data_IF_311355122711
#
_entry.id   IF_311355122711
#
_cell.length_a   1.000
_cell.length_b   1.000
_cell.length_c   1.000
_cell.angle_alpha   90.00
_cell.angle_beta   90.00
_cell.angle_gamma   90.00
#
_symmetry.space_group_name_H-M   'P 1'
#
loop_
_entity.id
_entity.type
_entity.pdbx_description
1 polymer ?
#
# COMPACT_ATOMS: atom_id res chain seq x y z
N UNK A 1 -3.38 -19.54 9.69
CA UNK A 1 -2.85 -19.73 8.51
C UNK A 1 -0.94 -19.09 8.97
N UNK A 2 -0.10 -19.65 9.04
CA UNK A 2 1.59 -19.26 8.81
C UNK A 2 1.49 -18.50 7.32
N UNK A 3 2.04 -16.95 7.85
CA UNK A 3 2.28 -15.99 6.43
C UNK A 3 3.23 -17.24 5.19
N UNK A 4 2.64 -17.10 4.23
CA UNK A 4 3.70 -17.91 3.30
C UNK A 4 3.59 -16.55 1.96
N UNK A 5 4.89 -16.00 1.61
CA UNK A 5 4.48 -14.63 0.53
C UNK A 5 4.15 -15.23 -0.57
N UNK A 6 4.95 -16.55 -1.00
CA UNK A 6 4.48 -16.89 -2.40
C UNK A 6 3.49 -17.71 -2.81
N UNK A 7 2.50 -18.07 -1.68
CA UNK A 7 0.95 -18.15 -1.92
C UNK A 7 0.32 -17.29 -1.83
N UNK A 8 0.32 -15.77 -0.81
CA UNK A 8 0.08 -14.60 -0.90
C UNK A 8 0.01 -13.84 -2.04
N UNK A 9 1.31 -14.00 -2.98
CA UNK A 9 1.57 -13.60 -4.24
C UNK A 9 0.60 -14.46 -5.34
N UNK A 10 0.68 -15.56 -5.33
CA UNK A 10 -0.40 -16.13 -6.40
C UNK A 10 -1.56 -15.78 -6.13
N UNK A 11 -2.07 -16.41 -4.90
CA UNK A 11 -3.68 -15.87 -4.64
C UNK A 11 -4.00 -14.27 -4.98
N UNK A 12 -3.15 -13.65 -4.73
CA UNK A 12 -3.14 -12.12 -5.34
C UNK A 12 -3.36 -11.56 -6.24
N UNK A 13 -2.30 -12.53 -7.09
CA UNK A 13 -2.34 -12.73 -8.69
C UNK A 13 -3.77 -12.73 -9.21
N UNK A 14 -4.55 -13.93 -8.77
CA UNK A 14 -5.46 -14.98 -9.47
C UNK A 14 -7.37 -14.05 -9.15
N UNK A 15 -6.80 -13.30 -8.07
CA UNK A 15 -7.89 -12.44 -7.63
C UNK A 15 -7.92 -11.25 -8.31
N UNK A 16 -6.93 -9.96 -8.59
CA UNK A 16 -7.13 -9.24 -9.69
C UNK A 16 -7.34 -9.85 -10.95
N UNK A 17 -6.47 -10.60 -11.33
CA UNK A 17 -6.56 -11.18 -12.82
C UNK A 17 -8.43 -11.52 -12.62
N UNK A 18 -8.91 -11.87 -11.81
CA UNK A 18 -10.08 -12.28 -11.54
C UNK A 18 -11.44 -11.17 -11.72
N UNK A 19 -10.83 -10.54 -10.78
CA UNK A 19 -11.48 -8.92 -10.47
C UNK A 19 -11.67 -8.18 -11.40
N UNK A 20 -10.81 -7.94 -12.36
CA UNK A 20 -10.33 -6.37 -13.21
C UNK A 20 -11.06 -7.49 -14.58
N UNK A 21 -10.97 -8.57 -15.14
CA UNK A 21 -11.28 -8.92 -16.08
C UNK A 21 -12.42 -9.73 -16.61
N UNK A 22 -13.12 -10.86 -15.31
CA UNK A 22 -14.43 -11.28 -15.81
C UNK A 22 -15.27 -10.81 -16.15
N UNK A 23 -15.82 -9.04 -15.65
CA UNK A 23 -16.48 -8.38 -16.16
C UNK A 23 -16.47 -7.82 -18.00
N UNK A 24 -15.62 -7.84 -18.38
CA UNK A 24 -14.98 -7.76 -20.05
C UNK A 24 -15.72 -8.01 -20.96
N UNK A 25 -16.79 -8.60 -20.51
CA UNK A 25 -17.67 -9.57 -22.00
C UNK A 25 -17.58 -8.75 -23.23
N UNK A 26 -18.06 -7.73 -23.29
CA UNK A 26 -18.27 -7.07 -24.85
C UNK A 26 -17.14 -6.54 -25.24
N UNK A 27 -15.66 -6.64 -24.88
CA UNK A 27 -14.68 -6.15 -25.33
C UNK A 27 -14.74 -7.32 -27.00
N UNK A 28 -13.52 -6.85 -27.69
CA UNK A 28 -13.10 -7.70 -28.81
C UNK A 28 -11.89 -8.82 -28.59
N UNK A 29 -11.69 -9.79 -28.68
CA UNK A 29 -10.65 -10.84 -28.34
C UNK A 29 -9.64 -10.34 -28.54
N UNK A 30 -9.07 -9.16 -29.34
CA UNK A 30 -7.85 -8.20 -29.76
C UNK A 30 -7.61 -7.43 -28.05
N UNK A 31 -8.82 -6.30 -27.41
CA UNK A 31 -8.86 -5.87 -26.71
C UNK A 31 -8.65 -6.21 -25.37
N UNK A 32 -9.48 -7.62 -25.17
CA UNK A 32 -9.01 -8.35 -24.01
C UNK A 32 -7.78 -8.85 -23.41
N UNK A 33 -7.30 -9.16 -24.56
CA UNK A 33 -6.29 -9.80 -24.58
C UNK A 33 -5.04 -8.37 -24.33
N UNK A 34 -5.18 -7.50 -25.50
CA UNK A 34 -4.11 -6.42 -24.82
C UNK A 34 -4.42 -5.70 -23.62
N UNK A 35 -5.56 -5.79 -23.10
CA UNK A 35 -6.11 -5.50 -21.22
C UNK A 35 -5.27 -6.53 -20.53
N UNK A 36 -5.12 -8.00 -20.83
CA UNK A 36 -4.57 -8.80 -20.08
C UNK A 36 -3.66 -8.42 -19.85
N UNK A 37 -2.55 -8.70 -21.09
CA UNK A 37 -1.25 -8.07 -21.16
C UNK A 37 -0.92 -7.34 -20.38
N UNK A 38 -1.34 -6.01 -20.21
CA UNK A 38 -1.35 -5.05 -19.57
C UNK A 38 -1.08 -5.18 -18.46
N UNK A 39 -2.38 -5.69 -17.91
CA UNK A 39 -2.62 -6.03 -16.15
C UNK A 39 -1.39 -6.75 -16.08
N UNK A 40 -0.67 -7.84 -16.72
CA UNK A 40 0.39 -8.59 -16.16
C UNK A 40 1.46 -8.10 -16.08
N UNK A 41 1.88 -7.07 -17.15
CA UNK A 41 2.81 -6.31 -17.42
C UNK A 41 3.26 -5.16 -15.73
N UNK A 42 1.56 -4.75 -15.43
CA UNK A 42 1.61 -3.84 -14.53
C UNK A 42 1.65 -4.87 -12.69
N UNK A 43 1.19 -6.11 -12.98
CA UNK A 43 1.44 -6.64 -11.92
C UNK A 43 3.29 -7.03 -11.42
N UNK A 44 3.98 -7.17 -12.53
CA UNK A 44 5.60 -7.57 -12.86
C UNK A 44 6.51 -6.36 -12.36
N UNK A 45 5.31 -5.00 -12.92
CA UNK A 45 6.10 -3.30 -12.41
C UNK A 45 5.80 -3.09 -10.87
N UNK A 46 4.32 -3.38 -10.67
CA UNK A 46 3.79 -2.68 -9.45
C UNK A 46 4.04 -3.29 -8.14
N UNK A 47 4.47 -5.28 -8.01
CA UNK A 47 5.07 -5.96 -7.25
C UNK A 47 3.51 -6.84 -6.88
N UNK A 48 3.46 -7.47 -5.67
CA UNK A 48 2.58 -7.92 -5.15
C UNK A 48 0.77 -7.37 -4.90
N UNK A 49 0.06 -8.23 -5.12
CA UNK A 49 -1.64 -7.76 -4.84
C UNK A 49 -1.34 -7.53 -3.09
N UNK A 50 -1.82 -6.06 -2.68
CA UNK A 50 -1.59 -6.80 -1.06
C UNK A 50 -3.09 -6.18 -0.58
N UNK A 51 -3.77 -6.10 0.81
CA UNK A 51 -4.96 -5.96 1.67
C UNK A 51 -5.06 -4.91 1.91
N UNK A 52 -3.79 -4.57 2.33
CA UNK A 52 -3.70 -2.92 3.13
C UNK A 52 -2.37 -2.15 3.26
N UNK A 53 -2.17 -1.42 3.07
CA UNK A 53 -0.61 -0.41 3.02
C UNK A 53 -0.51 -0.74 4.48
N UNK A 54 1.14 -0.78 5.25
CA UNK A 54 1.52 0.09 5.94
C UNK A 54 1.02 1.49 5.99
N UNK A 55 0.55 1.89 7.32
CA UNK A 55 0.13 3.33 7.84
C UNK A 55 1.29 4.27 7.44
N UNK A 56 2.20 3.78 7.36
CA UNK A 56 3.61 4.85 6.55
C UNK A 56 4.16 4.68 5.47
N UNK A 57 3.40 4.29 4.60
CA UNK A 57 3.25 3.93 3.26
C UNK A 57 2.83 5.54 2.37
N UNK A 58 3.70 5.84 1.35
CA UNK A 58 3.41 7.03 1.08
C UNK A 58 1.45 7.17 0.63
N UNK A 59 1.67 6.38 -0.47
CA UNK A 59 0.29 6.16 -0.78
C UNK A 59 -1.05 5.89 0.19
N UNK A 60 -1.05 5.67 1.74
CA UNK A 60 -1.63 6.28 2.93
C UNK A 60 -0.98 6.74 4.02
N UNK A 61 0.28 7.82 3.63
CA UNK A 61 0.08 8.73 4.76
C UNK A 61 0.04 10.31 4.51
N UNK A 62 -0.78 10.61 3.74
CA UNK A 62 -1.26 11.95 3.99
C UNK A 62 -2.11 12.26 5.36
N UNK A 63 -1.05 12.79 6.26
CA UNK A 63 -1.93 13.81 7.41
C UNK A 63 -3.03 12.72 7.97
N UNK A 64 -2.97 12.57 8.68
CA UNK A 64 -3.79 11.50 10.40
C UNK A 64 -4.41 12.69 10.64
N UNK A 65 -5.95 12.88 10.32
CA UNK A 65 -6.24 13.83 11.41
C UNK A 65 -6.95 13.23 12.72
N UNK A 66 -7.75 11.64 12.38
CA UNK A 66 -8.10 10.94 13.74
C UNK A 66 -7.98 9.67 13.37
N UNK A 67 -7.74 8.60 12.43
CA UNK A 67 -7.37 7.85 12.20
C UNK A 67 -6.32 7.42 11.56
N UNK A 68 -5.81 5.83 11.44
CA UNK A 68 -4.89 5.07 10.82
C UNK A 68 -5.51 4.61 9.35
N UNK A 69 -4.99 5.47 7.79
CA UNK A 69 -5.97 5.26 6.46
C UNK A 69 -4.84 3.98 6.15
N UNK A 70 -5.49 2.92 6.03
CA UNK A 70 -4.60 1.19 5.62
C UNK A 70 -4.92 1.07 4.37
N UNK A 71 -5.65 1.78 3.31
CA UNK A 71 -6.13 1.96 1.73
C UNK A 71 -6.19 3.29 1.29
N UNK A 72 -5.74 3.49 0.17
CA UNK A 72 -6.54 4.93 -0.98
C UNK A 72 -7.43 5.50 -0.83
N UNK A 73 -7.97 6.86 -0.12
CA UNK A 73 -9.30 7.24 0.10
C UNK A 73 -9.38 8.52 0.03
N UNK A 74 -10.69 9.14 0.01
CA UNK A 74 -10.51 10.45 0.96
C UNK A 74 -9.36 11.00 2.14
N UNK A 75 -9.97 10.50 3.10
CA UNK A 75 -8.64 10.57 4.22
C UNK A 75 -7.18 10.98 3.83
N UNK A 76 -6.89 10.04 2.74
CA UNK A 76 -5.65 10.04 2.14
C UNK A 76 -5.35 10.84 1.35
N UNK A 77 -5.65 11.80 0.82
CA UNK A 77 -5.92 12.87 -0.17
C UNK A 77 -6.61 12.24 -1.74
N UNK A 78 -7.40 11.16 -1.99
CA UNK A 78 -7.78 10.67 -3.30
C UNK A 78 -9.02 11.21 -3.39
N UNK A 79 -9.85 11.00 -4.44
CA UNK A 79 -10.75 11.86 -4.86
C UNK A 79 -11.18 10.23 -6.18
N UNK A 80 -12.54 10.42 -6.10
CA UNK A 80 -12.83 9.14 -7.36
C UNK A 80 -13.01 8.22 -7.81
N UNK A 81 -12.20 7.36 -6.40
CA UNK A 81 -12.02 6.30 -6.72
C UNK A 81 -13.26 5.43 -6.59
N UNK A 82 -12.65 4.04 -7.47
CA UNK A 82 -13.92 3.34 -7.78
C UNK A 82 -13.05 1.78 -8.06
N UNK A 83 -13.82 0.67 -7.63
CA UNK A 83 -13.29 -0.69 -7.93
C UNK A 83 -11.41 -0.86 -7.84
N UNK A 84 -10.72 -0.62 -6.55
CA UNK A 84 -9.65 -0.21 -6.52
C UNK A 84 -8.82 -1.23 -6.12
N UNK A 85 -7.54 -2.02 -6.86
CA UNK A 85 -6.98 -2.91 -6.26
C UNK A 85 -5.61 -2.28 -5.90
N UNK A 86 -4.85 -2.89 -5.24
CA UNK A 86 -3.86 -2.33 -4.51
C UNK A 86 -2.32 -3.29 -4.44
N UNK A 87 -1.33 -2.67 -5.06
CA UNK A 87 0.16 -3.27 -4.77
C UNK A 87 0.76 -2.85 -4.42
N UNK A 88 1.73 -3.72 -3.95
CA UNK A 88 3.44 -3.23 -2.51
C UNK A 88 3.37 -1.06 -3.51
N UNK A 89 3.47 -1.07 -4.69
CA UNK A 89 4.31 0.13 -5.36
C UNK A 89 3.25 1.00 -5.58
N UNK A 90 1.59 0.85 -5.99
CA UNK A 90 1.08 1.14 -6.70
C UNK A 90 -0.32 0.81 -6.26
N UNK A 91 -1.14 1.43 -7.21
CA UNK A 91 -2.77 1.08 -7.21
C UNK A 91 -3.67 0.86 -8.50
N UNK A 92 -4.83 0.42 -8.99
CA UNK A 92 -5.37 0.70 -9.97
C UNK A 92 -7.04 1.00 -9.63
N UNK A 93 -7.09 1.63 -10.07
CA UNK A 93 -8.74 1.56 -9.82
C UNK A 93 -9.16 2.35 -11.41
N UNK A 94 -10.83 1.60 -11.38
CA UNK A 94 -11.69 1.96 -12.64
C UNK A 94 -12.84 2.74 -12.16
N UNK A 95 -12.69 4.43 -12.41
CA UNK A 95 -13.45 4.92 -11.69
C UNK A 95 -14.40 4.73 -13.16
N UNK A 96 -15.94 5.56 -13.23
CA UNK A 96 -16.86 5.58 -14.30
C UNK A 96 -16.79 7.15 -14.27
N UNK A 97 -16.79 7.41 -15.74
CA UNK A 97 -16.29 8.45 -16.05
C UNK A 97 -15.00 8.81 -16.77
N UNK A 98 -14.04 9.85 -16.94
CA UNK A 98 -12.91 10.06 -17.14
C UNK A 98 -11.69 9.85 -16.42
N UNK A 99 -11.99 9.66 -14.93
CA UNK A 99 -11.28 9.65 -14.07
C UNK A 99 -10.13 11.01 -13.50
N UNK A 100 -10.69 11.76 -13.92
CA UNK A 100 -9.78 13.06 -13.82
C UNK A 100 -9.73 13.50 -12.81
N UNK A 101 -10.56 13.34 -11.17
CA UNK A 101 -10.57 13.75 -10.40
C UNK A 101 -9.62 12.66 -9.39
N UNK A 102 -9.30 11.55 -9.89
CA UNK A 102 -7.90 10.82 -9.15
C UNK A 102 -6.88 11.19 -9.94
N UNK A 103 -6.87 12.00 -10.94
CA UNK A 103 -5.23 12.57 -11.50
C UNK A 103 -4.88 13.49 -10.86
N UNK A 104 -6.54 14.84 -10.62
CA UNK A 104 -6.23 15.95 -9.95
C UNK A 104 -5.96 15.85 -8.42
N UNK A 105 -6.35 14.82 -7.72
CA UNK A 105 -6.31 14.27 -6.42
C UNK A 105 -4.78 13.67 -6.36
N UNK A 106 -4.34 13.34 -7.09
CA UNK A 106 -2.90 12.93 -6.80
C UNK A 106 -1.88 13.94 -7.14
N UNK A 107 -2.14 14.78 -8.55
CA UNK A 107 -1.62 15.84 -8.33
C UNK A 107 -1.51 17.15 -6.89
N UNK A 108 -2.49 16.61 -6.18
CA UNK A 108 -2.46 17.62 -5.29
C UNK A 108 -2.02 17.25 -4.17
N UNK A 109 -1.54 16.11 -3.64
CA UNK A 109 -1.21 15.00 -2.51
C UNK A 109 0.41 15.45 -2.52
N UNK A 110 0.29 15.87 -0.97
CA UNK A 110 1.69 16.52 -0.06
C UNK A 110 3.07 16.10 -1.09
N UNK A 111 3.92 16.63 -0.85
CA UNK A 111 5.30 16.10 -1.07
C UNK A 111 5.50 15.21 -0.19
N UNK A 112 6.51 14.16 -0.42
CA UNK A 112 6.76 13.23 0.38
C UNK A 112 8.05 12.80 0.09
N UNK A 113 9.33 12.93 0.73
CA UNK A 113 10.84 12.93 0.92
C UNK A 113 11.29 11.58 0.67
N UNK A 114 10.29 10.25 0.42
CA UNK A 114 10.72 8.79 0.16
C UNK A 114 9.96 8.36 -0.90
N UNK A 115 9.19 9.37 -1.66
CA UNK A 115 8.49 8.84 -2.94
C UNK A 115 7.74 9.91 -3.73
N UNK A 116 7.33 9.69 -5.09
CA UNK A 116 6.94 10.58 -5.96
C UNK A 116 5.94 9.56 -6.63
N UNK A 117 4.71 10.61 -5.81
CA UNK A 117 3.38 9.58 -6.55
C UNK A 117 2.97 10.41 -7.89
N UNK A 118 2.72 9.46 -8.96
CA UNK A 118 2.22 9.69 -10.13
C UNK A 118 1.21 8.92 -10.80
N UNK A 119 0.08 9.34 -11.50
CA UNK A 119 -1.27 8.53 -12.32
C UNK A 119 -1.42 8.97 -13.79
N UNK A 120 -1.86 7.67 -14.44
CA UNK A 120 -1.86 8.08 -15.64
C UNK A 120 -3.42 7.13 -15.78
N UNK A 121 -4.15 7.80 -17.11
CA UNK A 121 -4.78 6.79 -17.71
C UNK A 121 -4.66 5.92 -18.96
N UNK A 122 -4.82 4.20 -17.99
CA UNK A 122 -4.67 3.27 -19.28
C UNK A 122 -5.28 3.24 -20.48
N UNK A 123 -4.62 2.67 -21.37
CA UNK A 123 -5.30 2.58 -22.80
C UNK A 123 -5.48 1.29 -22.93
N UNK A 124 -6.45 0.41 -22.47
CA UNK A 124 -7.20 -0.50 -21.98
C UNK A 124 -8.05 -0.41 -21.27
N UNK A 125 -9.13 -1.62 -21.01
CA UNK A 125 -10.32 -1.42 -20.23
C UNK A 125 -9.93 -2.57 -19.15
N UNK A 126 -10.41 -2.42 -17.52
CA UNK A 126 -10.35 -2.89 -16.57
C UNK A 126 -11.34 -3.46 -15.71
N UNK A 127 -11.41 -3.94 -15.22
CA UNK A 127 -13.08 -4.11 -14.64
C UNK A 127 -14.51 -3.63 -15.25
N UNK A 128 -14.31 -2.92 -16.22
CA UNK A 128 -15.72 -2.43 -16.95
C UNK A 128 -15.09 -1.97 -18.44
N UNK A 129 -15.87 -2.05 -19.48
CA UNK A 129 -16.15 -1.29 -20.76
C UNK A 129 -15.90 0.01 -20.30
N UNK A 130 -16.69 0.60 -19.68
CA UNK A 130 -17.03 1.79 -19.48
C UNK A 130 -16.52 2.47 -18.02
N UNK A 131 -15.61 1.84 -17.78
CA UNK A 131 -14.23 2.46 -16.62
C UNK A 131 -12.96 3.04 -17.44
N UNK A 132 -12.95 4.22 -17.34
CA UNK A 132 -11.60 4.49 -16.89
C UNK A 132 -10.60 4.05 -16.30
N UNK A 133 -9.50 3.09 -16.90
CA UNK A 133 -8.56 2.58 -15.92
C UNK A 133 -7.57 3.52 -15.09
N UNK A 134 -7.20 3.86 -14.11
CA UNK A 134 -6.05 4.63 -13.42
C UNK A 134 -5.15 4.14 -12.88
N UNK A 135 -3.88 4.24 -13.64
CA UNK A 135 -2.94 3.67 -12.66
C UNK A 135 -2.56 4.64 -11.67
N UNK A 136 -2.26 4.41 -10.79
CA UNK A 136 -1.22 5.43 -9.31
C UNK A 136 -0.12 4.48 -9.10
N UNK A 137 1.21 4.98 -9.17
CA UNK A 137 2.76 4.77 -8.91
C UNK A 137 3.30 4.85 -7.62
N UNK A 138 3.53 4.45 -6.64
CA UNK A 138 4.49 4.82 -5.85
C UNK A 138 5.91 4.93 -6.54
N UNK A 139 6.62 6.06 -6.84
CA UNK A 139 8.14 6.20 -7.03
C UNK A 139 9.06 5.85 -6.24
N UNK A 140 9.54 5.05 -5.78
CA UNK A 140 10.64 5.27 -4.43
C UNK A 140 12.02 5.71 -4.67
N UNK A 141 12.43 7.26 -4.28
CA UNK A 141 13.17 8.12 -4.56
C UNK A 141 15.01 7.23 -4.14
N UNK A 142 14.71 6.47 -3.24
CA UNK A 142 16.09 5.65 -2.59
C UNK A 142 16.00 4.12 -3.59
N UNK A 143 16.92 3.29 -3.69
CA UNK A 143 16.71 2.26 -4.08
C UNK A 143 16.14 1.15 -2.93
N UNK A 144 16.01 0.55 -3.49
CA UNK A 144 14.83 -0.52 -2.95
C UNK A 144 16.04 -1.97 -2.82
N UNK A 145 15.54 -2.81 -1.79
CA UNK A 145 16.84 -3.96 -1.51
C UNK A 145 16.58 -5.07 -2.99
N UNK A 146 17.77 -5.93 -3.00
CA UNK A 146 17.38 -6.91 -4.45
C UNK A 146 16.16 -7.75 -4.54
N UNK A 147 15.27 -7.88 -4.24
CA UNK A 147 14.23 -9.06 -3.91
C UNK A 147 13.44 -7.68 -3.49
N UNK A 148 13.59 -6.41 -4.15
CA UNK A 148 12.28 -5.23 -4.17
C UNK A 148 11.64 -5.27 -2.86
N UNK A 149 12.27 -5.37 -1.78
CA UNK A 149 11.30 -5.10 -0.57
C UNK A 149 11.69 -3.32 -0.28
N UNK A 150 11.13 -2.85 0.82
CA UNK A 150 11.62 -1.20 1.45
C UNK A 150 12.31 -1.77 2.11
N UNK A 151 13.80 -1.29 1.86
CA UNK A 151 14.80 -1.50 3.24
C UNK A 151 14.12 -0.33 4.56
N UNK A 152 15.15 -0.67 5.50
CA UNK A 152 14.72 -0.50 6.83
C UNK A 152 14.90 1.19 6.77
N UNK A 153 16.23 1.61 5.98
CA UNK A 153 16.86 3.32 6.07
C UNK A 153 15.31 3.88 4.99
N UNK A 154 14.30 3.22 4.25
CA UNK A 154 13.09 3.93 4.02
C UNK A 154 12.06 4.08 5.03
N UNK A 155 12.37 2.71 5.80
CA UNK A 155 10.77 2.27 6.61
C UNK A 155 10.97 3.04 7.53
N UNK A 156 11.90 3.39 8.40
CA UNK A 156 12.08 3.87 9.78
C UNK A 156 12.13 5.03 9.60
N UNK A 157 12.67 6.18 9.05
CA UNK A 157 12.25 7.79 8.53
C UNK A 157 10.62 7.63 9.11
N UNK A 158 10.01 6.96 7.73
CA UNK A 158 8.64 7.23 7.57
C UNK A 158 7.68 6.53 8.91
N UNK A 159 8.01 5.43 9.68
CA UNK A 159 7.43 5.26 10.39
C UNK A 159 7.70 6.51 12.17
N UNK A 160 8.87 6.64 11.95
CA UNK A 160 9.22 7.60 12.82
C UNK A 160 8.74 9.18 12.51
N UNK A 161 8.68 9.61 11.66
CA UNK A 161 7.38 10.85 11.06
C UNK A 161 6.32 10.47 11.67
N UNK A 162 5.34 9.02 11.34
CA UNK A 162 3.97 8.94 11.46
C UNK A 162 3.85 8.81 13.43
N UNK A 163 4.51 8.11 13.60
CA UNK A 163 4.74 7.86 14.96
C UNK A 163 5.12 8.37 16.77
N UNK A 164 6.20 8.95 15.93
CA UNK A 164 6.92 9.84 16.93
C UNK A 164 5.63 11.03 17.70
N UNK A 165 4.89 11.62 16.53
CA UNK A 165 4.42 12.70 17.31
C UNK A 165 3.08 12.49 18.37
N UNK A 166 2.83 11.10 18.54
CA UNK A 166 1.82 10.45 19.33
C UNK A 166 2.24 10.06 20.76
N UNK A 167 3.34 10.32 21.18
CA UNK A 167 4.10 10.70 22.33
C UNK A 167 2.96 11.67 23.44
N UNK A 168 2.99 12.62 22.25
CA UNK A 168 2.41 14.02 22.90
C UNK A 168 0.48 13.59 23.67
N UNK A 169 -0.09 12.95 23.22
CA UNK A 169 -1.26 12.56 23.49
C UNK A 169 -1.52 10.92 23.83
N UNK A 170 -0.51 9.86 23.26
CA UNK A 170 -0.55 8.94 24.14
C UNK A 170 -0.38 8.41 25.31
N UNK A 171 -1.56 7.35 25.95
CA UNK A 171 -2.00 6.88 27.29
C UNK A 171 -1.11 5.69 27.51
N UNK A 172 -0.65 4.55 26.14
CA UNK A 172 -0.32 3.49 26.28
C UNK A 172 0.66 3.52 25.48
N UNK A 173 1.93 2.04 25.70
CA UNK A 173 2.78 2.00 24.47
C UNK A 173 2.23 0.62 23.95
N UNK A 174 1.95 0.95 22.52
CA UNK A 174 1.08 -0.25 22.16
C UNK A 174 2.23 -1.28 22.07
N UNK A 175 2.45 -2.57 21.93
CA UNK A 175 3.42 -3.26 21.57
C UNK A 175 3.29 -3.98 20.58
N UNK A 176 4.74 -4.57 19.87
CA UNK A 176 4.65 -5.13 18.01
C UNK A 176 3.97 -6.16 17.91
N UNK A 177 3.29 -6.45 19.12
CA UNK A 177 2.12 -8.25 18.32
C UNK A 177 0.68 -6.87 18.37
N UNK A 178 0.70 -5.26 19.09
CA UNK A 178 -0.27 -4.77 18.41
C UNK A 178 -0.67 -3.74 17.23
N UNK A 179 1.13 -3.26 17.09
CA UNK A 179 1.44 -2.26 15.83
C UNK A 179 1.58 -3.36 14.65
N UNK A 180 2.15 -4.30 14.71
CA UNK A 180 2.92 -5.06 13.47
C UNK A 180 2.19 -5.25 11.99
N UNK A 181 0.60 -5.01 12.31
CA UNK A 181 -0.11 -5.28 11.07
C UNK A 181 0.20 -3.57 10.65
N UNK A 182 0.00 -2.56 11.11
CA UNK A 182 0.22 -1.01 10.51
C UNK A 182 1.26 -0.99 10.30
N UNK A 183 2.33 -1.65 10.71
CA UNK A 183 3.71 -1.50 10.66
C UNK A 183 4.33 -2.55 9.10
N UNK A 184 3.24 -3.48 8.81
CA UNK A 184 3.86 -4.27 7.93
C UNK A 184 2.78 -4.05 6.91
N UNK A 185 1.43 -3.53 7.15
CA UNK A 185 -0.09 -3.58 5.99
C UNK A 185 -0.19 -5.43 6.21
N UNK A 186 -0.87 -5.62 4.94
CA UNK A 186 -1.58 -7.26 4.57
C UNK A 186 -1.13 -7.65 3.54
N UNK A 187 -1.06 -8.93 3.35
CA UNK A 187 -0.66 -10.06 4.04
C UNK A 187 0.64 -9.79 4.75
N UNK A 188 0.64 -10.13 6.03
CA UNK A 188 2.02 -10.45 6.83
C UNK A 188 2.25 -11.15 7.52
N UNK A 189 3.51 -12.06 8.03
CA UNK A 189 3.98 -13.25 9.00
C UNK A 189 4.34 -12.01 10.47
N UNK A 190 5.19 -12.64 11.11
CA UNK A 190 5.23 -12.13 12.52
C UNK A 190 6.33 -11.04 12.11
N UNK A 191 7.09 -10.78 11.28
CA UNK A 191 8.28 -9.92 10.80
C UNK A 191 8.58 -9.70 9.79
N UNK A 192 7.76 -10.24 8.87
CA UNK A 192 7.98 -10.08 7.06
C UNK A 192 6.49 -9.81 6.57
N UNK A 193 6.70 -9.42 5.67
CA UNK A 193 5.45 -8.80 4.32
C UNK A 193 5.93 -8.68 3.12
N UNK A 194 4.71 -8.43 2.78
CA UNK A 194 4.89 -8.14 0.59
C UNK A 194 6.06 -7.10 0.64
N UNK A 195 5.96 -6.25 1.77
CA UNK A 195 6.60 -4.71 1.56
C UNK A 195 7.75 -4.54 2.20
N UNK A 196 8.23 -5.42 3.40
CA UNK A 196 9.25 -5.41 3.68
C UNK A 196 9.93 -6.84 3.90
N UNK A 197 11.17 -7.43 3.72
CA UNK A 197 11.75 -8.63 4.14
C UNK A 197 11.98 -8.74 5.65
N UNK A 198 12.58 -10.18 5.92
CA UNK A 198 12.96 -10.52 7.46
C UNK A 198 13.76 -9.63 8.12
N UNK A 199 14.58 -9.60 7.86
CA UNK A 199 15.67 -8.33 8.07
C UNK A 199 15.10 -7.02 8.48
N UNK A 200 14.42 -6.39 7.18
CA UNK A 200 13.90 -4.87 7.99
C UNK A 200 12.59 -5.20 8.59
N UNK A 201 12.10 -6.41 8.65
CA UNK A 201 10.86 -6.31 9.74
C UNK A 201 11.45 -6.80 11.43
N UNK A 202 12.52 -7.55 11.10
CA UNK A 202 13.24 -7.66 12.51
C UNK A 202 13.66 -6.07 12.95
N UNK A 203 14.30 -5.15 12.23
CA UNK A 203 14.55 -3.94 12.60
C UNK A 203 13.92 -3.07 12.71
N UNK A 204 12.84 -2.92 12.31
CA UNK A 204 11.97 -2.30 12.54
C UNK A 204 11.05 -2.71 13.97
N UNK A 205 10.80 -4.08 14.27
CA UNK A 205 10.18 -4.68 15.84
C UNK A 205 11.35 -3.57 16.92
N UNK A 206 12.93 -3.80 16.70
CA UNK A 206 14.04 -3.82 17.55
C UNK A 206 13.73 -2.32 18.00
N UNK A 207 13.27 -1.30 16.68
CA UNK A 207 13.29 -0.35 17.08
C UNK A 207 12.14 0.37 17.96
N UNK A 208 10.67 -0.07 17.40
CA UNK A 208 9.65 0.22 18.33
C UNK A 208 9.92 -0.34 19.36
N UNK A 209 10.25 -1.40 20.02
CA UNK A 209 10.63 -2.25 21.22
C UNK A 209 11.58 -1.04 21.99
N UNK A 210 12.34 -0.69 21.32
CA UNK A 210 13.75 0.43 22.41
C UNK A 210 12.83 1.86 22.34
N UNK A 211 11.78 2.09 21.64
CA UNK A 211 10.96 3.44 21.54
C UNK A 211 10.21 2.89 23.09
N UNK A 212 9.22 2.58 22.74
CA UNK A 212 8.02 1.81 23.75
C UNK A 212 8.73 1.64 25.22
N UNK A 213 10.21 1.16 25.57
CA UNK A 213 10.46 0.79 26.79
C UNK A 213 11.14 1.97 27.19
N UNK A 214 11.20 3.08 26.71
CA UNK A 214 11.42 4.45 26.82
C UNK A 214 10.47 5.10 28.14
N UNK A 215 9.24 4.48 28.34
CA UNK A 215 8.25 4.92 28.86
C UNK A 215 7.75 6.24 28.10
N UNK A 216 7.84 6.26 26.95
CA UNK A 216 7.82 8.04 25.69
C UNK A 216 6.56 8.14 25.79
N UNK A 217 5.49 6.98 25.64
CA UNK A 217 3.98 6.63 25.32
C UNK A 217 3.27 6.10 26.96
N UNK A 218 3.69 6.43 27.54
CA UNK A 218 3.09 5.90 29.02
C UNK A 218 2.89 4.35 28.87
N UNK A 219 2.50 3.63 30.01
CA UNK A 219 2.88 2.67 30.08
C UNK A 219 2.50 1.37 28.98
N UNK A 220 3.19 0.04 29.16
CA UNK A 220 3.13 -0.91 27.86
C UNK A 220 1.83 -1.40 27.92
N UNK A 221 0.93 -1.75 26.50
CA UNK A 221 -0.51 -1.90 27.17
C UNK A 221 -0.30 -3.75 26.81
N UNK A 222 -0.30 -4.34 28.36
CA UNK A 222 -0.65 -5.57 28.21
C UNK A 222 -2.20 -6.16 27.59
N UNK A 223 -2.18 -6.82 26.23
CA UNK A 223 -3.66 -7.13 26.36
C UNK A 223 -3.69 -8.79 27.14
N UNK A 224 -4.90 -8.90 28.05
CA UNK A 224 -4.83 -10.19 28.42
C UNK A 224 -5.56 -10.63 27.69
#
# INVERSE_FOLDING_TARGET
MAFRADEAIKEGREHVEKYLLSHLKDLSSVDFEKSRLTLNDLIDQLGPVVETYPTWHPLVSDKRETYDCIGPNTDCGYEGLDHTVRFVHGFITCPYGDGQDVLDSVNRLKYNPAADITAERLNVKLYSSQATPILVRCNWLKPLASDRSIPLSIAIPLILENELPMWGTAQVAETWDSMRSNFLGRPHGKRSSLFVNQETGQGIKKIWESLINTGMFGPLLIRQ
#
